data_IF_283745673938
#
_entry.id   IF_283745673938
#
_cell.length_a   1.000
_cell.length_b   1.000
_cell.length_c   1.000
_cell.angle_alpha   90.00
_cell.angle_beta   90.00
_cell.angle_gamma   90.00
#
_symmetry.space_group_name_H-M   'P 1'
#
loop_
_entity.id
_entity.type
_entity.pdbx_description
1 polymer ?
#
# COMPACT_ATOMS: atom_id res chain seq x y z
N UNK A 1 -13.70 9.56 8.25
CA UNK A 1 -13.48 8.69 7.43
C UNK A 1 -14.21 8.09 6.70
N UNK A 2 -14.49 7.39 7.27
CA UNK A 2 -15.27 6.26 6.96
C UNK A 2 -16.86 6.53 5.50
N UNK A 3 -17.45 7.81 5.87
CA UNK A 3 -18.01 8.64 5.30
C UNK A 3 -18.15 8.65 4.02
N UNK A 4 -16.55 9.13 3.75
CA UNK A 4 -16.28 9.43 2.00
C UNK A 4 -15.88 8.16 1.72
N UNK A 5 -14.98 7.07 2.12
CA UNK A 5 -14.79 5.89 1.75
C UNK A 5 -16.23 5.64 0.94
N UNK A 6 -17.51 5.60 2.33
CA UNK A 6 -18.50 5.14 1.90
C UNK A 6 -19.60 5.78 -0.01
N UNK A 7 -19.06 7.52 0.53
CA UNK A 7 -19.54 8.53 -0.56
C UNK A 7 -18.91 7.55 -1.78
N UNK A 8 -17.26 7.58 -1.87
CA UNK A 8 -16.74 7.31 -3.00
C UNK A 8 -17.34 5.68 -3.53
N UNK A 9 -17.79 4.12 -2.39
CA UNK A 9 -17.60 3.19 -3.01
C UNK A 9 -19.15 3.63 -3.97
N UNK A 10 -20.06 4.84 -3.12
CA UNK A 10 -21.66 5.09 -4.09
C UNK A 10 -21.58 5.37 -4.81
N UNK A 11 -20.25 6.23 -5.02
CA UNK A 11 -20.23 7.06 -6.39
C UNK A 11 -19.98 6.52 -7.92
N UNK A 12 -19.45 5.31 -7.30
CA UNK A 12 -18.92 4.53 -8.90
C UNK A 12 -20.33 3.46 -8.88
N UNK A 13 -21.12 3.32 -8.36
CA UNK A 13 -22.23 2.33 -8.40
C UNK A 13 -22.67 0.89 -8.40
N UNK A 14 -21.53 0.76 -7.33
CA UNK A 14 -21.34 -0.21 -6.75
C UNK A 14 -19.96 -0.55 -6.52
N UNK A 15 -19.29 -1.28 -5.28
CA UNK A 15 -17.68 -1.76 -5.02
C UNK A 15 -17.53 -2.55 -6.05
N UNK A 16 -18.57 -3.63 -7.19
CA UNK A 16 -18.24 -4.37 -7.60
C UNK A 16 -17.33 -3.70 -8.77
N UNK A 17 -17.05 -2.50 -9.19
CA UNK A 17 -16.35 -2.13 -10.39
C UNK A 17 -14.96 -2.74 -10.59
N UNK A 18 -14.58 -3.78 -10.65
CA UNK A 18 -13.41 -4.25 -11.27
C UNK A 18 -12.39 -3.13 -12.42
N UNK A 19 -11.36 -2.58 -11.80
CA UNK A 19 -10.97 -2.00 -12.46
C UNK A 19 -9.30 -2.65 -12.91
N UNK A 20 -9.06 -2.51 -14.08
CA UNK A 20 -7.82 -3.20 -14.61
C UNK A 20 -6.77 -2.32 -14.62
N UNK A 21 -5.46 -2.71 -14.52
CA UNK A 21 -4.02 -2.08 -15.50
C UNK A 21 -3.29 -3.16 -16.29
N UNK A 22 -2.87 -2.76 -16.85
CA UNK A 22 -1.78 -3.38 -18.02
C UNK A 22 -0.66 -3.83 -17.12
N UNK A 23 0.09 -4.78 -16.88
CA UNK A 23 1.17 -4.72 -15.70
C UNK A 23 2.53 -5.77 -17.19
N UNK A 24 3.43 -4.91 -16.60
CA UNK A 24 4.91 -4.95 -17.68
C UNK A 24 5.99 -5.77 -16.59
N UNK A 25 6.76 -6.76 -17.45
CA UNK A 25 8.23 -7.00 -16.46
C UNK A 25 9.36 -6.29 -17.24
N UNK A 26 9.99 -5.39 -16.48
CA UNK A 26 11.50 -4.65 -17.47
C UNK A 26 12.07 -5.37 -17.19
N UNK A 27 13.31 -5.87 -18.48
CA UNK A 27 14.54 -6.86 -17.89
C UNK A 27 15.27 -5.67 -17.42
N UNK A 28 15.79 -5.90 -16.31
CA UNK A 28 17.26 -5.01 -15.02
C UNK A 28 18.14 -4.62 -16.32
N UNK A 29 18.78 -5.40 -17.51
CA UNK A 29 19.54 -5.00 -17.63
C UNK A 29 19.55 -3.74 -18.80
N UNK A 30 17.99 -3.89 -19.16
CA UNK A 30 18.11 -2.31 -20.15
C UNK A 30 17.83 -1.33 -19.54
N UNK A 31 17.17 -1.61 -17.97
CA UNK A 31 17.51 -0.70 -17.11
C UNK A 31 18.36 0.41 -16.71
N UNK A 32 19.46 -0.35 -16.57
CA UNK A 32 21.02 -0.26 -16.31
C UNK A 32 21.94 0.36 -17.11
N UNK A 33 21.59 -0.11 -18.68
CA UNK A 33 22.52 0.46 -19.53
C UNK A 33 22.66 2.40 -19.37
N UNK A 34 23.52 3.00 -20.21
CA UNK A 34 23.27 4.33 -20.27
C UNK A 34 22.30 4.63 -21.41
N UNK A 35 22.64 3.98 -22.36
CA UNK A 35 21.50 4.80 -23.42
C UNK A 35 20.49 3.18 -23.96
N UNK A 36 19.21 3.00 -24.16
CA UNK A 36 18.97 1.86 -24.90
C UNK A 36 19.42 2.18 -26.64
N UNK A 37 19.45 1.04 -27.60
CA UNK A 37 19.59 1.06 -28.51
C UNK A 37 18.11 2.17 -29.29
N UNK A 38 19.10 2.68 -30.53
CA UNK A 38 17.96 3.65 -31.17
C UNK A 38 16.54 2.98 -31.69
N UNK A 39 15.73 3.23 -31.82
CA UNK A 39 13.91 3.00 -32.09
C UNK A 39 14.08 1.52 -31.32
N UNK A 40 14.14 1.11 -29.88
CA UNK A 40 13.70 0.46 -29.15
C UNK A 40 12.25 0.74 -29.15
N UNK A 41 11.92 -0.77 -29.06
CA UNK A 41 10.17 -1.08 -29.18
C UNK A 41 9.94 -1.35 -27.90
N UNK A 42 8.94 -1.22 -27.12
CA UNK A 42 8.42 -1.58 -25.68
C UNK A 42 8.90 -2.86 -25.52
N UNK A 43 8.24 -3.90 -26.89
CA UNK A 43 8.49 -5.66 -26.23
C UNK A 43 9.61 -5.86 -26.42
N UNK A 44 10.44 -5.05 -26.68
CA UNK A 44 12.18 -5.64 -26.93
C UNK A 44 12.35 -5.66 -25.72
N UNK A 45 12.06 -4.96 -24.63
CA UNK A 45 12.49 -4.53 -23.38
C UNK A 45 11.31 -4.99 -21.73
N UNK A 46 10.64 -5.06 -22.06
CA UNK A 46 9.24 -5.55 -21.06
C UNK A 46 8.79 -6.78 -21.69
N UNK A 47 7.97 -7.47 -20.97
CA UNK A 47 7.02 -8.67 -21.08
C UNK A 47 5.84 -8.51 -20.99
N UNK A 48 4.98 -7.98 -21.27
CA UNK A 48 3.63 -8.32 -20.75
C UNK A 48 2.86 -9.40 -19.76
N UNK A 49 2.59 -9.47 -18.47
CA UNK A 49 2.03 -10.25 -17.78
C UNK A 49 0.29 -10.16 -17.46
N UNK A 50 -0.16 -11.12 -17.04
CA UNK A 50 -1.65 -10.75 -17.08
C UNK A 50 -1.94 -9.33 -16.41
N UNK A 51 -3.61 -8.77 -16.60
CA UNK A 51 -3.61 -7.27 -16.11
C UNK A 51 -3.47 -7.44 -15.01
N UNK A 52 -3.68 -6.38 -14.08
CA UNK A 52 -3.84 -6.35 -12.52
C UNK A 52 -4.92 -5.76 -12.24
N UNK A 53 -5.84 -7.16 -12.03
CA UNK A 53 -7.54 -6.94 -11.39
C UNK A 53 -7.30 -6.43 -9.80
N UNK A 54 -8.18 -5.14 -9.69
CA UNK A 54 -8.41 -4.76 -8.58
C UNK A 54 -9.87 -4.23 -8.07
N UNK A 55 -10.52 -4.23 -7.17
CA UNK A 55 -11.68 -3.45 -6.95
C UNK A 55 -11.50 -1.95 -6.14
N UNK A 56 -11.93 -0.86 -6.40
CA UNK A 56 -11.86 0.22 -6.36
C UNK A 56 -11.53 0.31 -4.88
N UNK A 57 -12.63 -0.06 -4.25
CA UNK A 57 -12.42 -0.35 -2.53
C UNK A 57 -11.35 -0.98 -2.35
N UNK A 58 -10.78 -1.62 -3.02
CA UNK A 58 -9.76 -1.79 -2.49
C UNK A 58 -8.40 -1.23 -2.73
N UNK A 59 -8.03 -0.72 -3.88
CA UNK A 59 -7.79 0.49 -4.40
C UNK A 59 -7.61 1.74 -2.81
N UNK A 60 -8.49 2.15 -2.62
CA UNK A 60 -9.26 2.43 -1.52
C UNK A 60 -8.24 2.66 -0.26
N UNK A 61 -8.24 1.35 0.08
CA UNK A 61 -7.67 0.38 1.16
C UNK A 61 -6.43 0.43 0.70
N UNK A 62 -6.01 0.18 0.02
CA UNK A 62 -4.46 0.25 -0.23
C UNK A 62 -3.91 1.87 -0.17
N UNK A 63 -4.48 2.66 -0.72
CA UNK A 63 -3.92 4.24 -0.11
C UNK A 63 -4.19 4.69 1.31
N UNK A 64 -5.41 4.25 2.13
CA UNK A 64 -5.37 4.88 3.41
C UNK A 64 -4.28 3.88 4.20
N UNK A 65 -3.60 2.77 3.51
CA UNK A 65 -2.68 1.98 4.24
C UNK A 65 -1.57 2.87 4.21
N UNK A 66 -1.11 3.20 3.01
CA UNK A 66 -0.25 3.97 2.45
C UNK A 66 0.26 5.41 3.59
N UNK A 67 -0.60 6.44 3.40
CA UNK A 67 -0.58 7.28 3.77
C UNK A 67 -0.98 8.17 5.33
N UNK A 68 -1.32 7.02 6.24
CA UNK A 68 -1.85 6.84 7.52
C UNK A 68 -0.60 6.52 8.17
N UNK A 69 1.09 5.61 7.38
CA UNK A 69 2.16 5.42 7.92
C UNK A 69 2.79 6.51 7.89
N UNK A 70 2.45 7.72 7.00
CA UNK A 70 3.34 9.53 7.23
C UNK A 70 2.59 9.84 8.83
N UNK A 71 3.16 9.29 9.55
CA UNK A 71 3.39 9.83 10.62
C UNK A 71 2.80 11.72 10.82
N UNK A 72 3.48 12.14 9.89
CA UNK A 72 3.16 13.51 9.43
C UNK A 72 1.84 14.70 8.92
N UNK A 73 0.89 13.04 8.42
CA UNK A 73 0.07 13.41 7.37
C UNK A 73 -1.76 12.86 8.40
N UNK A 74 -1.83 12.89 9.95
CA UNK A 74 -2.83 12.55 10.12
C UNK A 74 -4.01 13.02 9.75
N UNK A 75 -4.21 14.46 9.37
CA UNK A 75 -5.24 15.34 9.31
C UNK A 75 -5.51 15.55 8.68
N UNK A 76 -5.30 15.62 6.76
CA UNK A 76 -5.68 16.37 5.80
C UNK A 76 -6.12 15.53 4.44
N UNK A 77 -5.26 14.23 4.10
CA UNK A 77 -5.08 13.95 2.55
C UNK A 77 -5.52 12.69 2.15
N UNK A 78 -5.69 11.83 2.82
CA UNK A 78 -6.46 10.53 2.33
C UNK A 78 -7.87 11.14 2.03
N UNK A 79 -8.28 12.11 2.54
CA UNK A 79 -9.72 13.01 2.53
C UNK A 79 -9.86 13.51 1.31
N UNK A 80 -8.69 14.27 0.58
CA UNK A 80 -9.00 15.01 -0.87
C UNK A 80 -8.61 13.93 -1.54
N UNK A 81 -8.19 12.84 -1.54
CA UNK A 81 -7.95 11.77 -2.48
C UNK A 81 -9.54 11.11 -2.33
N UNK A 82 -10.23 10.99 -1.68
CA UNK A 82 -11.48 10.05 -1.42
C UNK A 82 -12.52 11.26 -2.00
N UNK A 83 -12.27 12.32 -1.30
CA UNK A 83 -12.98 13.80 -1.92
C UNK A 83 -13.47 13.88 -3.49
N UNK A 84 -11.79 13.46 -3.98
CA UNK A 84 -12.07 13.86 -5.61
C UNK A 84 -12.07 12.35 -6.19
N UNK A 85 -11.48 11.03 -5.99
CA UNK A 85 -11.40 10.14 -6.79
C UNK A 85 -12.79 9.76 -7.51
N UNK A 86 -13.69 10.42 -7.44
CA UNK A 86 -15.24 9.39 -7.89
C UNK A 86 -15.62 10.66 -9.37
N UNK A 87 -15.05 11.95 -8.79
CA UNK A 87 -15.16 13.11 -10.00
C UNK A 87 -13.54 12.62 -10.84
N UNK A 88 -12.73 12.45 -10.43
CA UNK A 88 -11.05 12.19 -11.22
C UNK A 88 -10.87 10.96 -11.53
N UNK A 89 -11.46 10.05 -10.95
CA UNK A 89 -11.05 8.82 -11.96
C UNK A 89 -12.06 8.12 -12.51
N UNK A 90 -11.52 7.09 -13.81
CA UNK A 90 -13.16 6.76 -14.68
C UNK A 90 -12.53 5.20 -14.61
N UNK A 91 -13.37 4.38 -15.21
CA UNK A 91 -13.45 3.49 -15.56
C UNK A 91 -13.69 3.03 -16.84
N UNK A 92 -12.81 2.86 -17.95
CA UNK A 92 -13.09 2.74 -19.48
C UNK A 92 -13.97 1.95 -19.50
N UNK A 93 -14.45 1.60 -21.26
CA UNK A 93 -15.03 0.42 -21.47
C UNK A 93 -14.43 -0.52 -21.26
N UNK A 94 -12.96 -0.98 -21.43
CA UNK A 94 -12.15 -2.07 -21.44
C UNK A 94 -11.83 -2.47 -19.97
N UNK A 95 -12.43 -1.94 -18.60
CA UNK A 95 -12.28 -2.14 -17.49
C UNK A 95 -10.55 -1.39 -17.06
N UNK A 96 -10.17 -0.66 -17.81
CA UNK A 96 -8.98 -0.02 -17.48
C UNK A 96 -9.11 1.55 -16.65
N UNK A 97 -8.60 1.61 -15.74
CA UNK A 97 -8.14 2.05 -14.87
C UNK A 97 -7.78 3.54 -15.23
N UNK A 98 -8.73 4.96 -15.49
CA UNK A 98 -7.90 6.11 -15.98
C UNK A 98 -8.47 7.21 -15.51
N UNK A 99 -8.12 8.33 -15.70
CA UNK A 99 -8.28 9.77 -14.90
C UNK A 99 -9.14 10.56 -16.07
N UNK A 100 -9.41 11.62 -15.35
CA UNK A 100 -10.34 12.59 -16.28
C UNK A 100 -9.58 12.80 -17.26
N UNK A 101 -10.05 13.67 -18.29
CA UNK A 101 -9.60 14.47 -19.39
C UNK A 101 -8.74 15.98 -18.88
N UNK A 102 -8.06 16.33 -19.29
CA UNK A 102 -7.44 17.60 -18.73
C UNK A 102 -7.84 17.70 -17.16
N UNK A 103 -6.55 17.28 -16.63
CA UNK A 103 -6.95 16.86 -15.08
C UNK A 103 -6.25 17.88 -14.78
N UNK A 104 -4.74 18.45 -15.57
CA UNK A 104 -4.08 19.54 -15.01
C UNK A 104 -4.85 21.05 -14.93
N UNK A 105 -5.75 21.04 -15.82
CA UNK A 105 -6.71 22.20 -15.19
C UNK A 105 -7.62 22.16 -14.49
N UNK A 106 -8.05 20.90 -13.55
CA UNK A 106 -8.79 20.76 -12.53
C UNK A 106 -7.96 20.78 -11.14
N UNK A 107 -6.73 19.91 -11.05
CA UNK A 107 -5.88 20.32 -9.80
C UNK A 107 -4.50 20.92 -10.49
N UNK A 108 -4.42 22.00 -9.38
CA UNK A 108 -2.88 22.60 -9.55
C UNK A 108 -1.80 21.25 -9.56
N UNK A 109 -0.45 21.44 -10.10
CA UNK A 109 0.65 21.13 -10.14
C UNK A 109 1.18 20.44 -8.91
N UNK A 110 1.07 20.70 -7.86
CA UNK A 110 1.64 20.47 -6.48
C UNK A 110 0.24 19.38 -5.82
N UNK A 111 -1.01 20.00 -6.22
CA UNK A 111 -2.18 18.90 -5.70
C UNK A 111 -2.10 17.32 -6.62
N UNK A 112 -1.88 17.80 -8.23
CA UNK A 112 -1.75 16.56 -8.71
C UNK A 112 -0.64 15.54 -8.55
N UNK A 113 0.57 16.35 -8.68
CA UNK A 113 1.49 15.84 -8.53
C UNK A 113 1.43 14.24 -6.84
N UNK A 114 0.72 15.44 -6.12
CA UNK A 114 0.26 14.50 -4.69
C UNK A 114 -0.54 13.52 -4.91
N UNK A 115 -1.62 13.93 -5.41
CA UNK A 115 -2.99 12.82 -5.55
C UNK A 115 -2.24 11.70 -6.60
N UNK A 116 -1.75 12.01 -7.65
CA UNK A 116 -1.00 10.31 -8.29
C UNK A 116 0.19 9.53 -7.58
N UNK A 117 0.97 10.67 -7.17
CA UNK A 117 1.94 9.81 -6.05
C UNK A 117 0.78 8.78 -5.39
N UNK A 118 -0.19 9.34 -4.32
CA UNK A 118 -0.93 8.10 -3.32
C UNK A 118 -1.60 7.41 -4.39
N UNK A 119 -2.52 7.15 -5.37
CA UNK A 119 -2.36 6.35 -6.14
C UNK A 119 -2.12 5.59 -6.56
N UNK A 120 -0.40 6.00 -7.38
CA UNK A 120 0.88 5.03 -7.66
C UNK A 120 1.08 4.46 -6.24
N UNK A 121 1.52 4.56 -4.83
CA UNK A 121 1.75 4.18 -3.89
C UNK A 121 0.32 2.97 -3.04
N UNK A 122 -0.89 3.26 -3.83
CA UNK A 122 -1.79 1.75 -3.11
C UNK A 122 -1.86 1.03 -4.20
N UNK A 123 -1.67 1.44 -6.23
CA UNK A 123 -1.40 0.41 -6.59
C UNK A 123 -0.13 -0.61 -6.70
N UNK A 124 1.08 0.49 -6.22
CA UNK A 124 2.06 -0.45 -5.82
C UNK A 124 2.09 -1.18 -4.50
N UNK A 125 1.45 -1.31 -3.62
CA UNK A 125 0.89 -2.08 -2.35
C UNK A 125 0.07 -3.19 -3.06
N UNK A 126 -0.99 -3.10 -4.34
CA UNK A 126 -1.74 -3.77 -4.52
C UNK A 126 -0.94 -4.90 -5.78
N UNK A 127 0.05 -4.45 -6.40
CA UNK A 127 0.65 -5.36 -7.14
C UNK A 127 1.66 -5.94 -6.23
N UNK A 128 2.15 -5.90 -5.27
CA UNK A 128 3.44 -6.55 -3.98
C UNK A 128 2.53 -7.45 -3.87
N UNK A 129 1.04 -7.35 -3.37
CA UNK A 129 -0.05 -8.62 -2.94
C UNK A 129 -0.23 -9.59 -3.93
N UNK A 130 -0.08 -9.24 -5.08
CA UNK A 130 -0.17 -10.07 -6.27
C UNK A 130 1.41 -10.63 -6.39
N UNK A 131 2.35 -9.77 -6.10
CA UNK A 131 3.36 -10.97 -6.16
C UNK A 131 4.21 -12.06 -4.40
N UNK A 132 2.68 -11.65 -3.93
CA UNK A 132 2.79 -12.64 -2.87
C UNK A 132 3.34 -12.41 -1.25
N UNK A 133 3.75 -10.76 -1.91
CA UNK A 133 4.36 -10.06 -0.22
C UNK A 133 3.26 -9.29 -0.05
N UNK A 134 3.16 -9.44 1.95
CA UNK A 134 2.42 -8.72 2.31
C UNK A 134 3.19 -7.31 2.76
N UNK A 135 1.99 -6.19 2.73
CA UNK A 135 2.67 -4.53 3.52
C UNK A 135 3.06 -4.80 4.48
N UNK A 136 4.31 -4.49 4.50
CA UNK A 136 4.98 -3.92 6.62
C UNK A 136 4.88 -2.79 7.02
N UNK A 137 5.75 -1.70 5.99
CA UNK A 137 6.25 -0.65 6.23
C UNK A 137 6.29 0.41 5.65
N UNK A 138 6.28 1.92 5.99
CA UNK A 138 6.62 2.90 4.90
C UNK A 138 7.96 3.31 5.35
N UNK A 139 8.86 2.75 4.71
CA UNK A 139 10.52 2.98 5.17
C UNK A 139 10.89 4.46 5.07
N UNK A 140 9.96 5.05 3.79
CA UNK A 140 10.88 6.49 3.80
C UNK A 140 10.24 7.59 5.03
N UNK A 141 9.20 7.11 6.11
CA UNK A 141 8.54 7.83 6.84
C UNK A 141 9.15 7.40 8.00
N UNK A 142 10.14 5.96 8.13
CA UNK A 142 10.25 5.74 9.54
C UNK A 142 11.49 6.48 9.94
N UNK A 143 11.22 6.72 11.65
CA UNK A 143 12.11 7.88 12.14
C UNK A 143 13.65 7.03 12.23
N UNK A 144 13.90 5.64 12.49
CA UNK A 144 15.01 5.11 12.60
C UNK A 144 15.81 5.98 11.26
N UNK A 145 14.81 5.15 9.80
CA UNK A 145 15.53 5.18 8.36
C UNK A 145 15.60 6.98 8.09
N UNK A 146 14.82 7.82 8.56
CA UNK A 146 15.35 9.49 8.62
C UNK A 146 16.73 9.52 9.33
N UNK A 147 16.55 9.21 10.76
CA UNK A 147 17.90 9.60 11.56
C UNK A 147 19.17 8.94 10.91
N UNK A 148 19.14 7.85 9.80
CA UNK A 148 20.22 7.25 9.15
C UNK A 148 20.64 8.13 8.24
N UNK A 149 19.67 8.72 7.51
CA UNK A 149 19.61 9.54 6.48
C UNK A 149 20.20 10.55 6.34
N UNK A 150 19.25 11.56 8.10
CA UNK A 150 19.96 12.82 8.49
C UNK A 150 21.51 12.95 8.90
N UNK A 151 21.98 11.66 9.30
CA UNK A 151 23.63 11.26 9.62
C UNK A 151 24.49 10.95 8.64
N UNK A 152 23.68 10.38 7.62
CA UNK A 152 24.74 9.97 6.17
C UNK A 152 25.18 11.41 5.72
N UNK A 153 23.60 12.39 5.66
CA UNK A 153 24.06 14.42 4.57
C UNK A 153 25.53 14.88 5.34
N UNK A 154 26.16 14.34 6.29
CA UNK A 154 27.21 15.52 7.01
C UNK A 154 28.62 15.15 6.82
N UNK A 155 28.92 14.17 5.77
CA UNK A 155 30.19 13.58 5.85
C UNK A 155 31.00 13.92 4.62
N UNK A 156 30.38 14.19 3.43
CA UNK A 156 30.82 14.70 2.46
C UNK A 156 30.30 16.22 1.44
N UNK A 157 29.23 16.04 1.64
CA UNK A 157 28.74 17.42 1.07
C UNK A 157 27.72 17.02 0.05
N UNK A 158 27.85 15.26 -0.31
CA UNK A 158 26.90 14.68 -0.94
C UNK A 158 25.46 14.98 -0.84
N UNK A 159 24.39 14.90 -1.91
CA UNK A 159 23.26 14.85 -1.91
C UNK A 159 22.41 13.96 -0.95
N UNK A 160 21.54 14.48 0.16
CA UNK A 160 20.62 13.66 0.74
C UNK A 160 20.30 11.77 -0.08
N UNK A 161 21.06 11.21 0.65
CA UNK A 161 20.19 9.81 0.50
C UNK A 161 18.69 9.82 0.34
N UNK A 162 18.99 9.29 -0.44
CA UNK A 162 17.53 8.99 -1.12
C UNK A 162 16.92 7.02 -0.51
N UNK A 163 15.86 7.04 0.33
CA UNK A 163 15.38 5.73 0.03
C UNK A 163 13.93 5.18 -0.48
N UNK A 164 13.81 3.61 -0.70
CA UNK A 164 12.92 3.59 -1.30
C UNK A 164 11.63 3.80 -0.10
N UNK A 165 10.33 3.87 -0.90
CA UNK A 165 9.25 3.76 -0.20
C UNK A 165 8.92 2.99 0.85
N UNK A 166 8.58 2.16 0.55
CA UNK A 166 8.37 0.55 1.50
C UNK A 166 9.05 -0.64 1.36
N UNK A 167 9.01 -1.11 2.91
CA UNK A 167 9.05 -2.56 2.80
C UNK A 167 8.38 -3.68 2.68
N UNK A 168 8.17 -4.45 1.97
CA UNK A 168 7.01 -5.50 2.26
C UNK A 168 7.91 -7.05 2.53
N UNK A 169 7.20 -8.35 3.12
CA UNK A 169 7.15 -9.24 3.44
C UNK A 169 6.42 -10.80 2.76
N UNK A 170 7.05 -11.23 2.37
CA UNK A 170 6.17 -13.05 2.04
C UNK A 170 6.24 -13.74 2.95
N UNK A 171 5.36 -15.02 2.80
CA UNK A 171 5.20 -16.32 3.81
C UNK A 171 6.65 -16.82 4.35
N UNK A 172 7.76 -16.80 3.70
CA UNK A 172 9.14 -17.25 4.42
C UNK A 172 9.64 -16.36 4.85
N UNK A 173 9.20 -15.42 5.09
CA UNK A 173 9.98 -14.04 5.81
C UNK A 173 10.98 -13.62 4.86
N UNK A 174 10.71 -13.87 3.67
CA UNK A 174 12.04 -12.98 2.38
C UNK A 174 11.37 -11.34 2.59
N UNK A 175 12.01 -10.14 2.89
CA UNK A 175 11.64 -8.99 2.65
C UNK A 175 12.28 -8.50 1.12
N UNK A 176 11.02 -7.89 0.68
CA UNK A 176 11.86 -6.77 -0.32
C UNK A 176 11.83 -5.11 0.13
N UNK A 177 12.29 -4.24 -0.78
CA UNK A 177 12.02 -3.28 -0.63
C UNK A 177 11.61 -2.67 -2.08
N UNK A 178 10.27 -1.82 -2.40
CA UNK A 178 9.58 -1.20 -2.76
C UNK A 178 9.29 -0.06 -3.26
N UNK A 179 10.58 0.74 -4.16
CA UNK A 179 9.78 1.88 -4.80
C UNK A 179 8.51 2.29 -5.38
N UNK A 180 7.92 3.36 -5.36
CA UNK A 180 7.16 3.50 -5.97
C UNK A 180 6.65 4.88 -7.15
N UNK A 181 7.02 5.16 -8.27
CA UNK A 181 7.12 5.81 -8.64
C UNK A 181 4.95 5.81 -9.79
N UNK A 182 5.16 6.83 -9.99
CA UNK A 182 3.27 7.21 -10.67
C UNK A 182 3.92 8.48 -11.08
N UNK A 183 3.45 8.55 -12.49
CA UNK A 183 3.09 9.19 -13.52
C UNK A 183 2.18 9.71 -14.57
N UNK A 184 1.33 10.41 -14.57
CA UNK A 184 0.17 10.83 -15.84
C UNK A 184 0.68 11.16 -17.03
N UNK A 185 1.60 12.04 -17.14
CA UNK A 185 2.55 13.00 -18.42
C UNK A 185 2.99 12.10 -19.45
N UNK A 186 3.71 10.64 -19.07
CA UNK A 186 4.20 9.93 -20.14
C UNK A 186 3.22 8.64 -21.50
N UNK A 187 2.59 10.04 -22.06
CA UNK A 187 1.52 9.81 -22.57
C UNK A 187 1.68 8.50 -23.69
N UNK A 188 2.48 7.86 -24.32
CA UNK A 188 3.32 6.88 -25.60
C UNK A 188 4.07 5.70 -24.99
N UNK A 189 4.38 5.74 -23.88
CA UNK A 189 4.66 4.22 -23.11
C UNK A 189 6.59 4.19 -23.76
N UNK A 190 6.85 5.62 -24.57
CA UNK A 190 8.63 5.84 -24.88
C UNK A 190 9.67 4.67 -23.93
N UNK A 191 9.99 3.96 -24.07
CA UNK A 191 11.05 3.09 -23.32
C UNK A 191 12.07 4.04 -22.74
N UNK A 192 12.41 5.04 -23.65
CA UNK A 192 13.70 5.93 -23.14
C UNK A 192 12.99 6.93 -21.29
N UNK A 193 11.42 7.33 -22.09
CA UNK A 193 10.78 7.96 -21.14
C UNK A 193 10.30 7.04 -19.75
N UNK A 194 9.88 5.59 -19.78
CA UNK A 194 10.35 4.92 -18.71
C UNK A 194 11.38 4.85 -18.21
N UNK A 195 12.05 4.55 -18.73
CA UNK A 195 13.64 4.14 -18.62
C UNK A 195 14.44 5.21 -17.35
N UNK A 196 13.90 6.49 -17.87
CA UNK A 196 14.17 7.86 -17.30
C UNK A 196 13.74 7.87 -15.90
N UNK A 197 12.43 7.35 -15.42
CA UNK A 197 12.34 6.90 -13.92
C UNK A 197 12.85 5.80 -13.43
N UNK A 198 12.63 5.17 -14.40
CA UNK A 198 13.33 3.73 -13.48
C UNK A 198 14.58 3.38 -12.87
N UNK A 199 15.55 3.87 -13.87
CA UNK A 199 17.02 3.56 -13.90
C UNK A 199 17.06 5.21 -12.50
N UNK A 200 17.30 5.75 -12.21
CA UNK A 200 17.25 6.59 -10.64
C UNK A 200 16.01 6.18 -9.73
N UNK A 201 15.33 5.49 -9.65
CA UNK A 201 14.88 4.44 -8.94
C UNK A 201 15.59 3.30 -8.05
N UNK A 202 15.85 2.61 -9.31
CA UNK A 202 16.51 1.67 -8.84
C UNK A 202 17.94 1.67 -8.36
N UNK A 203 19.02 2.97 -9.36
CA UNK A 203 20.10 2.91 -8.93
C UNK A 203 19.77 3.71 -7.26
N UNK A 204 19.46 4.67 -7.02
CA UNK A 204 19.29 5.79 -5.89
C UNK A 204 18.76 5.67 -4.61
N UNK A 205 17.56 4.88 -4.67
CA UNK A 205 16.78 4.51 -3.87
C UNK A 205 16.40 2.82 -3.83
N UNK A 206 16.16 2.07 -4.51
CA UNK A 206 16.65 0.29 -4.02
C UNK A 206 18.07 -0.27 -4.18
N UNK A 207 18.71 -0.33 -5.23
CA UNK A 207 19.98 -0.78 -5.18
C UNK A 207 20.97 0.24 -3.87
N UNK A 208 20.62 1.21 -3.37
CA UNK A 208 21.74 2.05 -2.68
C UNK A 208 21.34 0.78 -1.19
N UNK A 209 19.92 0.90 -0.74
CA UNK A 209 19.61 -0.18 0.49
C UNK A 209 19.46 -1.42 0.53
N UNK A 210 19.07 -2.11 -0.54
CA UNK A 210 19.16 -3.71 -1.05
C UNK A 210 20.20 -4.37 -0.65
N UNK A 211 21.70 -3.18 -1.03
CA UNK A 211 22.88 -3.53 -1.16
C UNK A 211 24.29 -3.54 0.01
N UNK A 212 23.27 -2.24 0.93
CA UNK A 212 24.11 -1.73 1.81
C UNK A 212 23.80 -1.38 3.19
N UNK A 213 22.22 -1.69 3.54
CA UNK A 213 22.02 -0.91 5.10
C UNK A 213 20.55 -1.65 5.51
N UNK A 214 19.78 -2.73 4.71
CA UNK A 214 18.72 -3.68 5.39
C UNK A 214 19.07 -4.82 5.63
N UNK A 215 19.20 -5.58 6.73
CA UNK A 215 19.36 -6.73 7.24
C UNK A 215 17.84 -7.59 6.27
N UNK A 216 17.88 -8.79 5.94
CA UNK A 216 16.52 -9.75 5.03
C UNK A 216 16.21 -9.53 4.27
N UNK A 217 16.56 -8.49 3.64
CA UNK A 217 16.31 -7.95 2.10
C UNK A 217 16.51 -8.71 1.17
N UNK A 218 15.87 -9.48 0.46
CA UNK A 218 16.34 -11.02 -0.64
C UNK A 218 16.53 -10.14 -1.64
N UNK A 219 15.56 -8.78 -2.69
CA UNK A 219 15.40 -8.56 -3.60
C UNK A 219 15.00 -6.72 -3.41
N UNK A 220 14.56 -6.26 -3.91
CA UNK A 220 13.69 -4.81 -4.59
C UNK A 220 13.05 -4.72 -5.99
N UNK A 221 12.27 -4.01 -5.73
CA UNK A 221 11.81 -3.34 -6.66
C UNK A 221 11.58 -1.88 -6.96
N UNK A 222 11.52 -1.53 -8.55
CA UNK A 222 11.10 -0.55 -8.65
C UNK A 222 9.23 -0.32 -9.60
N UNK A 223 8.84 0.13 -9.23
CA UNK A 223 7.35 0.20 -9.99
C UNK A 223 6.84 1.20 -10.25
N UNK A 224 6.52 1.69 -11.27
CA UNK A 224 6.18 2.73 -11.72
C UNK A 224 5.20 2.39 -12.51
N UNK A 225 3.87 3.04 -12.13
CA UNK A 225 2.00 3.29 -12.63
C UNK A 225 2.43 4.62 -13.64
N UNK A 226 2.02 4.39 -14.89
CA UNK A 226 1.63 5.55 -15.74
C UNK A 226 -0.18 5.69 -15.97
N UNK A 227 -0.59 6.47 -15.63
CA UNK A 227 -1.77 6.38 -15.42
C UNK A 227 -2.64 7.55 -16.70
N UNK A 228 -3.35 6.90 -17.16
CA UNK A 228 -3.52 7.67 -18.65
C UNK A 228 -5.07 8.17 -18.61
N UNK A 229 -5.65 9.60 -18.82
CA UNK A 229 -6.78 10.00 -19.05
C UNK A 229 -7.79 9.12 -20.44
N UNK A 230 -9.34 9.39 -20.32
CA UNK A 230 -9.77 8.62 -20.84
C UNK A 230 -9.68 8.81 -22.71
N UNK A 231 -9.22 10.27 -23.07
CA UNK A 231 -8.83 10.32 -24.66
C UNK A 231 -7.61 9.72 -24.95
N UNK A 232 -7.38 9.16 -24.02
CA UNK A 232 -5.59 8.73 -24.92
C UNK A 232 -6.10 7.26 -25.03
N UNK A 233 -5.23 7.17 -26.18
CA UNK A 233 -5.10 5.70 -26.80
C UNK A 233 -4.68 4.54 -25.72
N UNK A 234 -3.70 4.67 -25.50
CA UNK A 234 -2.75 3.64 -24.43
C UNK A 234 -3.80 3.42 -23.62
N UNK A 235 -3.78 2.14 -22.86
CA UNK A 235 -3.92 1.83 -21.43
C UNK A 235 -3.60 2.31 -20.61
N UNK A 236 -3.71 2.38 -19.32
CA UNK A 236 -2.79 3.05 -17.74
C UNK A 236 -2.08 1.20 -17.66
N UNK A 237 -1.02 1.33 -17.37
CA UNK A 237 -0.08 0.68 -16.97
C UNK A 237 0.40 0.30 -15.64
N UNK A 238 1.28 -0.60 -15.37
CA UNK A 238 2.45 -0.59 -14.31
C UNK A 238 3.45 -1.44 -15.00
N UNK A 239 4.73 -0.42 -14.68
CA UNK A 239 6.05 -1.39 -15.24
C UNK A 239 6.91 -1.78 -13.91
N UNK A 240 7.32 -3.22 -13.84
CA UNK A 240 7.63 -3.20 -12.56
C UNK A 240 9.62 -3.86 -13.07
N UNK A 241 10.34 -3.35 -12.35
CA UNK A 241 12.35 -4.36 -12.20
C UNK A 241 12.35 -4.91 -10.87
N UNK A 242 12.61 -6.20 -10.99
CA UNK A 242 13.38 -7.33 -10.03
C UNK A 242 14.49 -7.31 -10.09
N UNK A 243 15.59 -6.34 -9.68
CA UNK A 243 16.81 -6.64 -9.24
C UNK A 243 17.24 -7.54 -8.45
N UNK A 244 17.36 -8.44 -8.53
CA UNK A 244 18.50 -9.62 -7.31
C UNK A 244 19.05 -9.16 -6.42
N UNK A 245 18.88 -9.01 -4.89
CA UNK A 245 20.03 -8.22 -4.27
C UNK A 245 21.41 -8.90 -4.16
N UNK A 246 22.34 -8.31 -3.63
CA UNK A 246 24.01 -8.92 -3.55
C UNK A 246 23.66 -8.98 -2.19
N UNK A 247 24.52 -10.40 -1.95
CA UNK A 247 24.53 -10.62 -0.60
C UNK A 247 25.62 -9.96 0.32
N UNK A 248 25.51 -8.90 0.84
CA UNK A 248 26.38 -8.23 1.43
C UNK A 248 25.91 -8.19 3.20
N UNK A 249 26.80 -7.90 3.87
CA UNK A 249 26.59 -8.21 5.41
C UNK A 249 25.75 -6.51 5.59
N UNK A 250 24.40 -6.74 6.45
CA UNK A 250 23.34 -5.35 6.37
C UNK A 250 24.42 -4.15 7.67
N UNK A 251 23.84 -2.90 7.49
CA UNK A 251 24.12 -2.13 8.39
C UNK A 251 23.09 -2.24 9.93
N UNK A 252 22.14 -2.54 9.44
CA UNK A 252 20.57 -2.29 9.90
C UNK A 252 19.80 -3.66 10.00
N UNK A 253 19.49 -3.74 11.40
CA UNK A 253 18.72 -4.84 11.29
C UNK A 253 16.61 -4.84 11.74
N UNK A 254 15.59 -4.98 10.48
CA UNK A 254 14.58 -4.88 11.20
C UNK A 254 14.06 -5.56 12.16
N UNK A 255 14.13 -5.95 13.18
CA UNK A 255 13.23 -6.92 13.93
C UNK A 255 11.64 -7.13 13.34
N UNK A 256 11.44 -8.20 13.08
CA UNK A 256 9.77 -8.85 12.48
C UNK A 256 8.56 -8.00 13.03
N UNK A 257 8.51 -7.92 14.52
CA UNK A 257 8.18 -7.50 15.64
C UNK A 257 7.65 -6.31 15.07
N UNK A 258 8.86 -5.34 15.24
CA UNK A 258 9.31 -3.93 15.04
C UNK A 258 8.35 -3.32 13.67
N UNK A 259 8.44 -4.22 12.54
CA UNK A 259 7.94 -3.83 10.91
C UNK A 259 6.19 -3.77 10.91
N UNK A 260 5.89 -5.21 11.85
CA UNK A 260 4.39 -5.31 11.83
C UNK A 260 3.55 -4.78 12.59
N UNK A 261 4.29 -4.16 13.72
CA UNK A 261 3.58 -3.28 15.14
C UNK A 261 3.24 -2.03 14.00
N UNK A 262 4.28 -1.49 13.85
CA UNK A 262 4.03 0.12 13.01
C UNK A 262 3.15 -0.25 11.70
N UNK A 263 2.86 -1.30 10.89
CA UNK A 263 1.53 -1.47 10.00
C UNK A 263 0.40 -1.27 11.10
N UNK A 264 0.13 -1.86 11.94
CA UNK A 264 -1.06 -1.84 12.55
C UNK A 264 -1.48 -0.90 13.14
N UNK A 265 -0.04 -0.29 13.79
CA UNK A 265 -0.40 1.08 14.53
C UNK A 265 -0.94 2.48 13.59
N UNK A 266 -0.32 2.06 12.18
CA UNK A 266 -1.27 3.58 11.22
C UNK A 266 -2.65 2.41 10.80
N UNK A 267 -2.88 1.50 10.96
CA UNK A 267 -4.49 0.90 10.48
C UNK A 267 -5.56 1.35 11.68
N UNK A 268 -4.87 1.01 12.89
CA UNK A 268 -5.16 1.74 14.19
C UNK A 268 -5.78 3.24 14.48
N UNK A 269 -4.47 3.59 13.76
CA UNK A 269 -4.66 5.18 14.24
C UNK A 269 -5.77 5.59 12.91
N UNK A 270 -5.91 5.10 11.97
CA UNK A 270 -6.72 5.28 10.87
C UNK A 270 -8.28 5.03 10.99
N UNK A 271 -8.27 4.09 12.66
CA UNK A 271 -9.63 3.56 13.04
C UNK A 271 -9.77 4.34 14.05
N UNK A 272 -8.99 5.40 14.30
CA UNK A 272 -9.24 5.89 15.89
C UNK A 272 -9.05 5.53 17.20
N UNK A 273 -8.21 4.03 16.97
CA UNK A 273 -7.57 3.52 18.52
C UNK A 273 -5.79 4.21 18.32
N UNK A 274 -5.91 5.80 18.53
CA UNK A 274 -4.84 6.70 18.60
C UNK A 274 -3.66 6.32 19.36
N UNK A 275 -4.32 5.97 21.14
CA UNK A 275 -3.90 6.12 21.95
C UNK A 275 -2.39 4.15 21.46
N UNK A 276 -3.31 3.17 21.76
CA UNK A 276 -2.93 2.03 21.06
C UNK A 276 -2.04 2.48 19.61
N UNK A 277 -2.12 3.04 18.80
CA UNK A 277 -1.36 3.38 17.62
C UNK A 277 0.14 4.54 18.14
N UNK A 278 -0.02 5.23 19.04
CA UNK A 278 1.12 5.76 19.46
C UNK A 278 2.00 5.10 20.32
N UNK A 279 1.30 4.13 20.78
CA UNK A 279 2.38 2.99 21.64
C UNK A 279 3.10 2.29 20.87
N UNK A 280 2.66 1.58 19.72
CA UNK A 280 3.25 0.77 19.01
C UNK A 280 4.08 1.36 18.03
N UNK A 281 4.13 3.02 17.83
CA UNK A 281 5.20 3.69 17.42
C UNK A 281 6.71 3.60 18.55
N UNK A 282 6.23 3.67 19.69
CA UNK A 282 6.87 4.19 20.58
C UNK A 282 7.57 2.94 21.25
N UNK A 283 8.71 3.12 21.80
CA UNK A 283 9.13 2.55 22.76
C UNK A 283 8.30 2.49 24.32
N UNK A 284 7.44 3.57 24.58
CA UNK A 284 6.90 3.67 25.81
C UNK A 284 5.79 2.53 25.92
N UNK A 285 5.62 2.25 27.44
CA UNK A 285 4.31 1.46 27.64
C UNK A 285 3.45 2.13 28.22
N UNK A 286 2.10 1.80 27.42
CA UNK A 286 0.70 2.30 28.36
C UNK A 286 0.38 0.68 29.02
N UNK A 287 -0.57 0.95 29.87
CA UNK A 287 -1.41 0.31 30.43
C UNK A 287 -2.53 -0.53 29.65
N UNK A 288 -2.67 -1.57 29.47
CA UNK A 288 -3.90 -2.13 28.25
C UNK A 288 -5.10 -2.44 29.41
N UNK A 289 -6.12 -2.19 28.65
CA UNK A 289 -7.28 -2.02 29.28
C UNK A 289 -8.96 -2.72 28.28
N UNK A 290 -9.78 -3.18 29.16
CA UNK A 290 -10.59 -4.16 28.41
C UNK A 290 -11.33 -3.58 27.46
N UNK A 291 -11.94 -3.53 26.47
CA UNK A 291 -12.90 -3.09 25.53
C UNK A 291 -13.26 -4.07 24.09
N UNK A 292 -15.01 -3.87 24.52
CA UNK A 292 -15.47 -4.93 24.13
C UNK A 292 -15.74 -4.35 22.60
N UNK A 293 -15.91 -5.22 21.47
CA UNK A 293 -15.79 -5.04 19.85
C UNK A 293 -16.55 -5.85 19.64
N UNK A 294 -17.06 -5.56 18.49
CA UNK A 294 -18.06 -6.48 17.39
C UNK A 294 -17.03 -7.31 16.30
N UNK A 295 -17.69 -8.81 16.83
CA UNK A 295 -16.65 -9.27 15.79
C UNK A 295 -17.79 -9.70 14.98
N UNK A 296 -17.23 -10.06 13.39
CA UNK A 296 -17.84 -10.50 12.16
C UNK A 296 -17.17 -11.92 11.78
N UNK A 297 -18.01 -12.58 11.37
CA UNK A 297 -17.06 -13.94 10.54
C UNK A 297 -16.92 -13.23 9.29
N UNK A 298 -16.32 -13.49 8.23
CA UNK A 298 -16.64 -13.70 7.12
C UNK A 298 -15.42 -14.99 6.58
N UNK A 299 -16.12 -15.94 5.60
CA UNK A 299 -15.57 -16.94 5.25
C UNK A 299 -14.55 -17.93 6.24
N UNK A 300 -14.78 -17.78 7.37
CA UNK A 300 -14.14 -18.22 8.05
C UNK A 300 -13.23 -17.87 8.73
N UNK A 301 -13.04 -16.53 8.58
CA UNK A 301 -11.98 -15.57 9.21
C UNK A 301 -12.75 -14.43 10.08
N UNK A 302 -12.71 -14.72 11.34
CA UNK A 302 -13.09 -13.54 12.56
C UNK A 302 -12.20 -12.12 12.13
N UNK A 303 -13.37 -11.07 12.25
CA UNK A 303 -12.71 -9.78 12.42
C UNK A 303 -12.92 -8.64 13.49
N UNK A 304 -12.26 -8.17 14.20
CA UNK A 304 -12.29 -7.38 15.26
C UNK A 304 -13.11 -6.05 14.51
N UNK A 305 -14.13 -5.51 14.87
CA UNK A 305 -14.36 -4.00 14.07
C UNK A 305 -14.07 -3.03 14.89
N UNK A 306 -12.84 -2.34 14.42
CA UNK A 306 -12.64 -1.02 14.66
C UNK A 306 -13.24 0.46 14.82
N UNK A 307 -13.61 0.40 13.90
CA UNK A 307 -14.63 1.57 13.81
C UNK A 307 -16.21 1.19 12.36
N UNK A 308 -17.05 1.62 12.43
CA UNK A 308 -17.95 1.69 11.97
C UNK A 308 -18.71 2.65 11.79
N UNK A 309 -19.61 3.20 10.57
CA UNK A 309 -20.60 3.97 10.38
C UNK A 309 -21.96 3.42 9.54
N UNK A 310 -23.14 3.43 10.47
CA UNK A 310 -24.48 3.04 10.03
C UNK A 310 -25.00 4.11 9.30
N UNK A 311 -25.31 3.54 8.55
CA UNK A 311 -26.66 4.61 7.62
C UNK A 311 -28.27 4.23 7.80
N UNK A 312 -28.71 4.88 7.70
CA UNK A 312 -30.35 4.84 7.62
C UNK A 312 -31.05 3.98 6.54
N UNK A 313 -30.16 3.57 5.42
CA UNK A 313 -30.61 2.58 4.75
C UNK A 313 -30.11 0.97 4.99
N UNK A 314 -29.58 0.83 6.54
CA UNK A 314 -29.70 -0.78 6.76
C UNK A 314 -28.54 -1.12 6.26
N UNK A 315 -27.33 0.28 6.22
CA UNK A 315 -26.15 -0.41 5.90
C UNK A 315 -25.02 0.23 6.32
N UNK A 316 -24.01 -0.58 6.71
CA UNK A 316 -22.55 -0.45 7.83
C UNK A 316 -21.70 0.07 6.92
N UNK A 317 -20.89 0.83 7.15
CA UNK A 317 -19.09 0.99 6.82
C UNK A 317 -18.24 0.72 7.70
N UNK A 318 -17.41 -0.28 7.27
CA UNK A 318 -17.00 -1.04 8.79
C UNK A 318 -15.32 -0.81 8.12
N UNK A 319 -14.57 -0.55 9.19
CA UNK A 319 -13.10 -1.08 9.47
C UNK A 319 -12.39 -1.79 10.65
N UNK A 320 -11.79 -2.74 10.27
CA UNK A 320 -11.66 -4.17 11.39
C UNK A 320 -10.36 -4.44 11.21
N UNK A 321 -10.09 -5.35 11.57
CA UNK A 321 -8.67 -6.03 11.55
C UNK A 321 -9.08 -7.87 12.10
N UNK A 322 -8.15 -8.35 11.66
CA UNK A 322 -8.25 -10.13 12.10
C UNK A 322 -8.40 -10.03 13.59
N UNK A 323 -9.15 -10.78 14.45
CA UNK A 323 -8.89 -10.75 15.74
C UNK A 323 -7.57 -11.86 16.29
N UNK A 324 -6.90 -13.00 15.64
CA UNK A 324 -5.99 -13.32 15.43
C UNK A 324 -4.32 -12.24 15.55
N UNK A 325 -4.79 -11.27 15.43
CA UNK A 325 -3.50 -10.35 14.94
C UNK A 325 -3.72 -9.41 16.33
N UNK A 326 -5.14 -9.23 16.36
CA UNK A 326 -5.27 -8.50 18.07
C UNK A 326 -5.43 -9.04 18.77
N UNK A 327 -5.04 -9.96 18.94
CA UNK A 327 -4.46 -10.51 19.90
C UNK A 327 -3.33 -10.84 20.57
N UNK A 328 -2.62 -10.90 18.97
CA UNK A 328 -1.04 -10.99 19.07
C UNK A 328 -0.46 -9.70 19.25
N UNK A 329 -0.80 -8.43 19.12
CA UNK A 329 -1.01 -6.92 19.59
C UNK A 329 -0.83 -7.27 20.82
N UNK A 330 -1.97 -7.57 21.83
CA UNK A 330 -1.69 -7.24 22.86
C UNK A 330 -1.29 -7.85 23.64
N UNK A 331 -0.37 -9.14 22.84
CA UNK A 331 0.71 -10.40 23.90
C UNK A 331 1.89 -9.26 23.16
N UNK A 332 2.06 -8.89 22.19
CA UNK A 332 3.05 -7.87 21.74
C UNK A 332 3.85 -6.45 22.62
N UNK A 333 1.94 -6.21 23.36
CA UNK A 333 2.33 -4.89 24.19
C UNK A 333 2.87 -5.51 25.58
N UNK A 334 2.79 -6.51 25.75
CA UNK A 334 3.05 -7.54 27.11
C UNK A 334 4.77 -8.04 27.30
N UNK A 335 5.25 -7.81 25.82
CA UNK A 335 6.55 -7.86 25.39
C UNK A 335 6.67 -9.72 25.19
N UNK A 336 5.34 -9.98 24.62
CA UNK A 336 5.15 -11.16 23.93
C UNK A 336 5.09 -11.13 22.38
N UNK A 337 5.88 -11.17 21.70
CA UNK A 337 5.76 -11.07 20.22
C UNK A 337 5.82 -12.35 19.40
N UNK A 338 5.72 -13.75 20.36
CA UNK A 338 5.76 -14.93 19.60
C UNK A 338 4.46 -15.21 18.41
N UNK A 339 3.57 -14.90 18.96
CA UNK A 339 2.16 -14.31 18.06
C UNK A 339 1.99 -13.96 16.91
N UNK A 340 3.03 -12.66 16.71
CA UNK A 340 3.02 -11.85 16.29
C UNK A 340 3.92 -12.09 15.26
N UNK A 341 4.88 -12.72 15.44
CA UNK A 341 6.06 -13.12 14.73
C UNK A 341 5.30 -14.47 13.75
N UNK A 342 4.42 -15.40 14.00
CA UNK A 342 4.00 -16.47 13.84
C UNK A 342 2.74 -16.53 12.64
N UNK A 343 2.21 -15.10 13.10
CA UNK A 343 1.01 -14.62 11.84
C UNK A 343 1.06 -14.39 10.75
N UNK A 344 1.03 -15.57 10.11
CA UNK A 344 0.90 -15.65 8.94
C UNK A 344 -0.26 -14.93 7.60
N UNK A 345 -1.08 -14.18 8.09
CA UNK A 345 -1.93 -12.82 7.52
C UNK A 345 -3.55 -14.24 7.48
N UNK A 346 -4.14 -13.29 6.31
CA UNK A 346 -5.49 -14.09 5.84
C UNK A 346 -5.21 -14.64 4.69
N UNK A 347 -5.56 -16.06 4.11
CA UNK A 347 -5.12 -16.73 3.14
C UNK A 347 -5.70 -15.95 1.99
N UNK A 348 -5.48 -15.89 0.96
CA UNK A 348 -6.05 -15.52 -0.49
C UNK A 348 -7.11 -16.63 -0.97
N UNK A 349 -7.44 -17.25 -1.10
CA UNK A 349 -8.41 -17.98 -1.15
C UNK A 349 -9.94 -17.15 -0.63
N UNK A 350 -9.66 -16.55 0.81
CA UNK A 350 -10.76 -15.96 1.17
C UNK A 350 -11.15 -14.58 0.72
N UNK A 351 -9.72 -14.39 0.68
CA UNK A 351 -9.64 -12.57 -0.24
C UNK A 351 -10.44 -12.71 -1.55
N UNK A 352 -10.36 -14.10 -2.66
CA UNK A 352 -11.10 -13.59 -3.30
C UNK A 352 -12.49 -14.13 -3.56
N UNK A 353 -12.93 -14.90 -2.29
CA UNK A 353 -14.20 -15.05 -2.16
C UNK A 353 -14.84 -13.92 -1.44
N UNK A 354 -14.53 -13.11 -0.91
CA UNK A 354 -15.03 -11.72 -0.64
C UNK A 354 -16.33 -11.11 -1.39
N UNK A 355 -17.12 -10.65 -0.94
CA UNK A 355 -18.27 -10.16 -1.92
C UNK A 355 -17.78 -8.57 -2.30
N UNK A 356 -18.34 -8.19 -3.42
CA UNK A 356 -17.63 -6.50 -3.45
C UNK A 356 -17.72 -5.44 -3.27
N UNK A 357 -18.37 -5.86 -1.72
CA UNK A 357 -18.33 -4.35 -0.95
C UNK A 357 -17.54 -4.52 -0.04
N UNK A 358 -16.71 -5.64 -0.49
CA UNK A 358 -15.27 -6.36 1.10
C UNK A 358 -14.12 -6.07 0.40
N UNK A 359 -13.28 -5.28 1.00
CA UNK A 359 -11.79 -5.42 0.56
C UNK A 359 -11.10 -5.77 2.21
N UNK A 360 -10.57 -6.90 1.89
CA UNK A 360 -9.93 -7.81 2.87
C UNK A 360 -8.04 -8.05 2.43
N UNK A 361 -7.17 -7.63 2.83
CA UNK A 361 -5.71 -7.39 2.61
C UNK A 361 -5.04 -8.77 3.27
N UNK A 362 -3.93 -9.23 2.68
CA UNK A 362 -3.19 -10.49 3.09
C UNK A 362 -2.92 -10.49 4.91
N UNK A 363 -2.69 -8.92 5.33
CA UNK A 363 -2.06 -8.85 6.46
C UNK A 363 -3.33 -9.06 7.66
N UNK A 364 -4.90 -8.63 7.14
CA UNK A 364 -5.51 -9.28 7.66
C UNK A 364 -6.61 -7.45 7.95
N UNK A 365 -6.15 -6.61 7.58
CA UNK A 365 -6.90 -5.20 7.73
C UNK A 365 -7.77 -5.98 7.04
N UNK A 366 -8.94 -4.99 7.27
CA UNK A 366 -10.56 -5.40 6.71
C UNK A 366 -11.23 -3.48 6.12
N UNK A 367 -11.40 -3.43 5.01
CA UNK A 367 -12.53 -2.52 4.84
C UNK A 367 -13.69 -2.85 3.76
N UNK A 368 -15.17 -1.81 4.52
CA UNK A 368 -16.06 -2.77 3.19
C UNK A 368 -17.46 -2.44 4.17
N UNK A 369 -18.61 -2.24 3.39
CA UNK A 369 -19.64 -2.16 3.58
C UNK A 369 -20.76 -3.36 3.50
N UNK A 370 -21.31 -3.87 4.76
CA UNK A 370 -22.12 -4.63 4.58
C UNK A 370 -23.49 -4.06 5.18
N UNK A 371 -24.59 -5.41 4.48
CA UNK A 371 -26.00 -4.94 5.19
C UNK A 371 -26.46 -5.80 6.28
N UNK A 372 -26.75 -4.95 7.03
CA UNK A 372 -27.64 -5.61 8.74
C UNK A 372 -28.20 -7.06 8.26
N UNK A 373 -28.22 -7.62 6.88
CA UNK A 373 -29.15 -8.94 6.93
C UNK A 373 -28.06 -10.12 6.67
N UNK A 374 -26.26 -9.05 6.64
CA UNK A 374 -25.74 -10.29 5.93
C UNK A 374 -24.61 -10.70 6.89
N UNK A 375 -24.26 -10.45 8.05
CA UNK A 375 -23.41 -11.13 8.85
C UNK A 375 -23.96 -10.77 10.30
N UNK A 376 -24.10 -11.83 11.01
CA UNK A 376 -24.03 -12.62 12.60
C UNK A 376 -22.51 -11.47 13.42
N UNK A 377 -23.15 -10.44 14.15
CA UNK A 377 -22.37 -9.48 15.27
C UNK A 377 -22.61 -10.41 16.25
N UNK A 378 -20.96 -10.99 17.06
CA UNK A 378 -20.96 -11.18 18.60
C UNK A 378 -19.92 -10.15 19.09
N UNK A 379 -20.35 -10.13 20.29
CA UNK A 379 -19.40 -8.84 21.01
C UNK A 379 -18.12 -10.20 21.81
N UNK A 380 -17.14 -9.42 21.62
CA UNK A 380 -16.13 -10.08 22.45
C UNK A 380 -15.18 -9.35 23.27
N UNK A 381 -14.25 -9.26 23.62
CA UNK A 381 -13.78 -8.16 24.99
C UNK A 381 -12.44 -8.44 24.25
N UNK A 382 -11.41 -7.76 24.11
CA UNK A 382 -10.34 -7.04 23.55
C UNK A 382 -9.64 -6.22 24.59
N UNK A 383 -8.12 -6.46 24.63
CA UNK A 383 -7.29 -6.00 25.69
C UNK A 383 -6.87 -4.86 24.29
N UNK A 384 -6.72 -3.65 25.14
CA UNK A 384 -6.75 -2.87 23.64
C UNK A 384 -6.04 -1.91 24.68
N UNK A 385 -5.32 -0.58 24.35
CA UNK A 385 -4.48 0.40 24.85
C UNK A 385 -5.49 1.39 24.96
#
# INVERSE_FOLDING_TARGET
MLKFIYDLVKSVGSGAKVATLEVYEWNEDDVKKNRLANNTQWDDVAVQHGNLEFKLLSLTHAVVKTDFLIQRNLNFYSIAFLMSSHELIKISKNGNLRLVDDIDGFLNDVTLTSFIGRIGQGITLLIAHRLGYSYVCHLASDAKIKSIIASSAGKNGTKKEKVADFIFENNNKDRTIIESKCSYSIQDFSPSDVKGILKPALNKQVNTWVNNKIANVTNGYVVHSALRSIGQANNSAITYVDPPANINIPDFDFPIEWVKAKNYAAWLSFCGFHEMASELFSDIKAELHLVDLDVISICGCDFAILNSLYHTSGKAMLAGIDVKIMLALADYCEDDSRLLNSYEGVNINIIEQVGETISIFPDGTLLGMIGDSQFSFRVQSFWVL
#
